data_IF_941475797862
#
_entry.id   IF_941475797862
#
_cell.length_a   1.000
_cell.length_b   1.000
_cell.length_c   1.000
_cell.angle_alpha   90.00
_cell.angle_beta   90.00
_cell.angle_gamma   90.00
#
_symmetry.space_group_name_H-M   'P 1'
#
loop_
_entity.id
_entity.type
_entity.pdbx_description
1 polymer ?
#
# COMPACT_ATOMS: atom_id res chain seq x y z
N UNK A 1 8.48 4.22 -12.27
CA UNK A 1 8.86 3.07 -11.25
C UNK A 1 9.91 3.01 -11.83
N UNK A 2 11.05 3.39 -10.86
CA UNK A 2 12.72 1.82 -11.09
C UNK A 2 12.60 0.86 -10.68
N UNK A 3 12.76 0.07 -11.38
CA UNK A 3 12.80 -1.30 -10.86
C UNK A 3 13.38 -1.72 -10.06
N UNK A 4 14.57 -1.11 -9.70
CA UNK A 4 15.49 -1.06 -8.07
C UNK A 4 14.85 -1.15 -6.87
N UNK A 5 14.21 0.21 -6.80
CA UNK A 5 13.32 0.61 -5.71
C UNK A 5 11.83 -0.11 -5.81
N UNK A 6 11.36 -0.59 -6.92
CA UNK A 6 10.34 -1.55 -6.79
C UNK A 6 10.62 -2.98 -5.91
N UNK A 7 12.17 -3.54 -6.51
CA UNK A 7 12.47 -4.54 -5.67
C UNK A 7 12.47 -4.71 -4.51
N UNK A 8 13.17 -3.36 -4.07
CA UNK A 8 13.25 -2.83 -2.41
C UNK A 8 12.44 -3.18 -1.94
N UNK A 9 11.23 -2.64 -2.67
CA UNK A 9 9.82 -2.60 -1.97
C UNK A 9 8.81 -3.50 -1.40
N UNK A 10 9.28 -4.68 -2.38
CA UNK A 10 8.90 -6.15 -2.26
C UNK A 10 9.87 -7.05 -1.68
N UNK A 11 11.05 -6.57 -1.30
CA UNK A 11 11.55 -7.05 -0.04
C UNK A 11 11.33 -7.01 1.27
N UNK A 12 10.17 -6.91 1.46
CA UNK A 12 9.43 -7.09 3.02
C UNK A 12 7.84 -7.47 3.11
N UNK A 13 8.07 -8.99 3.95
CA UNK A 13 6.59 -9.34 4.24
C UNK A 13 5.49 -8.82 4.23
N UNK A 14 5.66 -7.53 5.36
CA UNK A 14 3.96 -6.86 5.61
C UNK A 14 3.80 -5.98 4.19
N UNK A 15 4.72 -5.61 3.00
CA UNK A 15 4.72 -4.52 1.62
C UNK A 15 3.68 -5.97 1.03
N UNK A 16 4.54 -6.87 1.02
CA UNK A 16 4.00 -8.44 0.07
C UNK A 16 1.99 -8.54 0.81
N UNK A 17 1.82 -8.32 1.89
CA UNK A 17 0.80 -8.50 2.29
C UNK A 17 -0.21 -7.25 2.33
N UNK A 18 0.11 -6.38 2.05
CA UNK A 18 -0.55 -5.10 2.13
C UNK A 18 -0.97 -4.97 0.75
N UNK A 19 0.16 -5.50 -0.33
CA UNK A 19 -0.01 -5.21 -1.45
C UNK A 19 -0.87 -6.30 -1.92
N UNK A 20 -1.10 -7.50 -1.27
CA UNK A 20 -2.07 -8.96 -2.08
C UNK A 20 -3.66 -8.08 -1.39
N UNK A 21 -3.76 -7.90 -0.46
CA UNK A 21 -4.89 -7.21 -0.08
C UNK A 21 -5.69 -5.82 -1.27
N UNK A 22 -4.17 -5.01 -1.35
CA UNK A 22 -4.60 -3.73 -2.35
C UNK A 22 -5.05 -4.53 -3.61
N UNK A 23 -4.80 -5.41 -4.07
CA UNK A 23 -4.58 -6.16 -5.09
C UNK A 23 -6.46 -7.00 -5.26
N UNK A 24 -6.82 -6.94 -4.25
CA UNK A 24 -8.53 -7.39 -4.17
C UNK A 24 -9.34 -6.69 -4.07
N UNK A 25 -9.07 -5.12 -3.26
CA UNK A 25 -9.99 -4.10 -3.27
C UNK A 25 -9.28 -2.71 -2.12
N UNK A 26 -9.89 -1.77 -2.95
CA UNK A 26 -9.33 -0.19 -2.01
C UNK A 26 -10.02 -0.27 -0.60
N UNK A 27 -8.60 -0.26 0.38
CA UNK A 27 -8.90 -0.10 1.30
C UNK A 27 -8.06 1.35 2.40
N UNK A 28 -9.19 1.83 3.09
CA UNK A 28 -8.54 2.41 4.48
C UNK A 28 -7.02 1.97 4.51
N UNK A 29 -6.25 3.66 5.51
CA UNK A 29 -5.43 2.70 6.14
C UNK A 29 -5.60 2.37 7.32
N UNK A 30 -6.17 2.79 7.94
CA UNK A 30 -6.77 2.06 9.68
C UNK A 30 -7.56 0.70 9.16
N UNK A 31 -7.46 0.22 8.30
CA UNK A 31 -8.71 -1.28 7.77
C UNK A 31 -7.55 -2.00 7.75
N UNK A 32 -6.44 -1.37 6.73
CA UNK A 32 -5.09 -2.11 6.45
C UNK A 32 -4.11 -2.71 8.09
N UNK A 33 -4.42 -1.40 8.95
CA UNK A 33 -4.17 -1.65 10.06
C UNK A 33 -4.38 -2.61 11.08
N UNK A 34 -5.60 -2.96 10.62
CA UNK A 34 -6.98 -3.38 11.52
C UNK A 34 -6.29 -5.05 10.78
N UNK A 35 -6.54 -4.95 9.79
CA UNK A 35 -6.28 -6.89 9.24
C UNK A 35 -5.03 -7.35 9.14
N UNK A 36 -4.11 -6.32 9.23
CA UNK A 36 -2.59 -6.84 9.65
C UNK A 36 -2.34 -7.42 11.01
N UNK A 37 -3.15 -6.75 12.05
CA UNK A 37 -3.09 -6.16 13.54
C UNK A 37 -1.75 -5.69 13.70
N UNK A 38 -1.59 -4.39 13.15
CA UNK A 38 -0.49 -3.53 13.35
C UNK A 38 -0.80 -2.24 13.78
N UNK A 39 -0.07 -1.41 14.16
CA UNK A 39 -0.61 0.17 14.46
C UNK A 39 -0.45 0.68 13.12
N UNK A 40 -1.25 1.66 13.16
CA UNK A 40 -1.22 2.80 12.19
C UNK A 40 0.11 3.44 11.62
N UNK A 41 0.53 3.83 13.07
CA UNK A 41 2.45 4.14 12.39
C UNK A 41 3.08 3.41 11.68
N UNK A 42 2.56 1.97 11.96
CA UNK A 42 3.94 0.87 11.43
C UNK A 42 3.30 1.25 9.99
N UNK A 43 2.22 0.59 9.53
CA UNK A 43 1.36 0.82 8.04
C UNK A 43 1.66 1.36 7.32
N UNK A 44 1.70 2.88 8.05
CA UNK A 44 2.12 4.05 7.40
C UNK A 44 2.79 4.04 7.16
N UNK A 45 4.25 4.03 7.64
CA UNK A 45 5.60 3.62 7.08
C UNK A 45 6.01 2.48 5.78
N UNK A 46 5.56 1.26 5.77
CA UNK A 46 5.10 0.23 4.70
C UNK A 46 4.78 1.68 3.58
N UNK A 47 3.54 2.00 3.52
CA UNK A 47 2.30 2.24 2.47
C UNK A 47 3.31 3.45 2.07
N UNK A 48 4.17 4.33 2.92
CA UNK A 48 4.87 5.15 2.26
C UNK A 48 5.62 4.67 1.14
N UNK A 49 6.15 3.76 1.79
CA UNK A 49 7.87 2.92 0.76
C UNK A 49 6.72 2.22 -0.20
N UNK A 50 5.87 1.90 -0.17
CA UNK A 50 4.97 1.27 -1.29
C UNK A 50 4.57 2.07 -2.53
N UNK A 51 3.84 3.31 -1.64
CA UNK A 51 3.78 4.56 -2.57
C UNK A 51 4.88 5.34 -3.32
N UNK A 52 5.82 5.36 -2.48
CA UNK A 52 7.54 6.03 -3.44
C UNK A 52 7.95 4.88 -4.63
N UNK A 53 7.90 3.73 -4.48
CA UNK A 53 8.06 3.09 -5.07
C UNK A 53 7.25 2.93 -6.61
N UNK A 54 5.77 3.33 -6.47
CA UNK A 54 4.66 3.43 -7.22
C UNK A 54 3.42 2.36 -7.18
N UNK A 55 4.29 1.60 -6.04
CA UNK A 55 3.54 -0.38 -6.28
C UNK A 55 2.07 0.32 -5.81
N UNK A 56 2.22 1.31 -4.79
CA UNK A 56 0.63 2.07 -4.06
C UNK A 56 0.18 3.03 -4.46
N UNK A 57 -1.19 3.61 -4.16
CA UNK A 57 -1.62 5.14 -4.63
C UNK A 57 -2.54 5.46 -3.76
N UNK A 58 -2.53 6.57 -3.09
CA UNK A 58 -3.28 7.11 -2.19
C UNK A 58 -4.56 8.47 -2.60
N UNK A 59 -5.61 7.63 -1.91
CA UNK A 59 -6.90 8.78 -2.72
C UNK A 59 -7.25 9.36 -1.37
N UNK A 60 -7.27 10.42 -0.87
CA UNK A 60 -8.19 11.61 -0.29
C UNK A 60 -9.52 11.56 0.07
N UNK A 61 -10.45 11.16 0.47
CA UNK A 61 -12.08 11.22 0.70
C UNK A 61 -12.27 11.63 1.87
N UNK A 62 -12.48 13.20 2.15
CA UNK A 62 -12.89 13.56 3.15
C UNK A 62 -12.06 13.88 4.24
N UNK A 63 -11.89 12.84 5.72
CA UNK A 63 -11.53 12.70 6.58
C UNK A 63 -10.09 11.47 6.02
N UNK A 64 -11.04 10.67 5.28
CA UNK A 64 -10.25 9.07 4.89
C UNK A 64 -8.97 8.99 3.99
N UNK A 65 -8.20 7.97 3.79
CA UNK A 65 -6.96 8.13 3.13
C UNK A 65 -7.42 6.71 2.58
N UNK A 66 -7.29 6.24 1.53
CA UNK A 66 -7.70 5.31 0.66
C UNK A 66 -6.57 4.70 0.26
N UNK A 67 -6.33 3.44 -0.18
CA UNK A 67 -5.36 2.78 -1.15
C UNK A 67 -5.60 2.04 -1.84
N UNK A 68 -4.92 2.19 -3.25
CA UNK A 68 -5.26 1.29 -4.50
C UNK A 68 -4.11 0.44 -4.80
N UNK A 69 -4.14 -0.48 -5.36
CA UNK A 69 -2.93 -0.92 -6.01
C UNK A 69 -2.93 0.41 -7.25
N UNK A 70 -1.34 0.52 -6.84
CA UNK A 70 -0.36 0.77 -8.47
C UNK A 70 -0.36 0.10 -9.36
N UNK A 71 -0.11 -0.84 -9.56
CA UNK A 71 0.15 -1.94 -10.66
C UNK A 71 -1.07 -2.41 -11.51
N UNK A 72 -2.70 -1.60 -11.48
CA UNK A 72 -3.63 -1.62 -12.12
C UNK A 72 -3.18 -1.35 -13.55
N UNK A 73 -3.91 -1.72 -14.74
CA UNK A 73 -3.21 -1.73 -16.21
C UNK A 73 -4.04 -0.19 -16.27
N UNK A 74 -3.48 0.23 -17.38
CA UNK A 74 -3.93 1.07 -17.88
C UNK A 74 -5.19 0.62 -18.65
N UNK A 75 -5.97 0.45 -18.85
CA UNK A 75 -7.00 -0.07 -20.19
C UNK A 75 -6.64 1.55 -20.92
#
# INVERSE_FOLDING_TARGET
MAIHDAIRALDDPTRLRILRLLASMELAVGEVAQVLGQSQPRVSRHIKILCDSGLAERRKEGAWVFLRSGLAESS
#
